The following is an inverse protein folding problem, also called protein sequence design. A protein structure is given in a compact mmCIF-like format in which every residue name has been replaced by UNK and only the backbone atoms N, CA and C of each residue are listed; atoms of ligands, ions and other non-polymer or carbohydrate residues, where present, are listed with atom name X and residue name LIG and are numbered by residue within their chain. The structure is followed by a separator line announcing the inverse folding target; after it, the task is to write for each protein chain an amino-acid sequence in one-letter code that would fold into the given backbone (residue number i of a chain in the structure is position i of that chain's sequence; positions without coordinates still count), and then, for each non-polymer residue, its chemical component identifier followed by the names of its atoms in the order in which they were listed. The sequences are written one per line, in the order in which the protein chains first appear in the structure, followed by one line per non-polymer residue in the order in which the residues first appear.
data_IF_901674102970
#
_entry.id   IF_901674102970
#
_cell.length_a   1.000
_cell.length_b   1.000
_cell.length_c   1.000
_cell.angle_alpha   90.00
_cell.angle_beta   90.00
_cell.angle_gamma   90.00
#
_symmetry.space_group_name_H-M   'P 1'
#
loop_
_entity.id
_entity.type
_entity.pdbx_description
1 polymer ?
#
# COMPACT_ATOMS: atom_id res chain seq x y z
N UNK A 1 -6.41 20.53 2.28
CA UNK A 1 -5.63 19.89 2.38
C UNK A 1 -4.55 19.82 0.92
N UNK A 2 -3.49 20.37 0.77
CA UNK A 2 -2.40 20.06 0.03
C UNK A 2 -2.52 18.13 -0.82
N UNK A 3 -1.88 17.76 -2.07
CA UNK A 3 -1.79 16.81 -2.10
C UNK A 3 -0.71 16.42 -1.27
N UNK A 4 0.40 16.75 -1.34
CA UNK A 4 1.90 17.14 0.10
C UNK A 4 1.43 16.23 0.89
N UNK A 5 0.09 17.30 1.59
CA UNK A 5 -0.16 17.23 3.00
C UNK A 5 -0.84 15.37 3.08
N UNK A 6 -1.86 15.63 2.05
CA UNK A 6 -2.50 14.00 1.90
C UNK A 6 -1.71 12.66 1.73
N UNK A 7 -0.41 12.99 1.19
CA UNK A 7 0.58 11.91 0.79
C UNK A 7 1.27 11.60 2.14
N UNK A 8 1.75 12.58 2.94
CA UNK A 8 2.60 12.52 3.76
C UNK A 8 1.48 11.50 5.03
N UNK A 9 0.58 12.65 4.84
CA UNK A 9 -0.02 11.59 6.15
C UNK A 9 -0.64 10.07 6.05
N UNK A 10 -0.50 9.47 4.77
CA UNK A 10 -0.96 8.59 4.28
C UNK A 10 0.06 7.68 4.76
N UNK A 11 1.45 8.24 4.08
CA UNK A 11 2.38 7.52 4.40
C UNK A 11 2.75 7.46 5.93
N UNK A 12 2.39 8.27 6.81
CA UNK A 12 2.31 8.26 8.50
C UNK A 12 1.46 7.14 8.73
N UNK A 13 0.13 7.29 8.04
CA UNK A 13 -0.71 5.80 8.74
C UNK A 13 -0.25 4.88 8.32
N UNK A 14 -0.06 4.47 6.86
CA UNK A 14 0.82 2.90 6.35
C UNK A 14 1.79 2.52 7.60
N UNK A 15 2.80 3.46 7.45
CA UNK A 15 3.94 3.09 8.57
C UNK A 15 3.80 2.59 9.89
N UNK A 16 2.92 3.43 10.30
CA UNK A 16 2.34 3.00 11.60
C UNK A 16 1.10 1.61 11.58
N UNK A 17 0.23 2.32 10.95
CA UNK A 17 -0.83 1.17 10.70
C UNK A 17 0.14 -0.25 10.38
N UNK A 18 0.84 -0.13 9.35
CA UNK A 18 1.30 -1.99 9.06
C UNK A 18 2.26 -2.40 10.35
N UNK A 19 2.93 -1.97 11.06
CA UNK A 19 3.20 -1.92 12.22
C UNK A 19 2.36 -2.94 12.90
N UNK A 20 0.90 -2.84 13.27
CA UNK A 20 0.01 -3.50 14.58
C UNK A 20 -0.42 -4.41 13.33
N UNK A 21 -0.69 -4.19 11.85
CA UNK A 21 -1.37 -5.51 11.20
C UNK A 21 -1.23 -6.49 10.11
N UNK A 22 0.11 -6.02 10.38
CA UNK A 22 1.09 -7.29 9.35
C UNK A 22 2.14 -7.69 10.51
N UNK A 23 1.28 -9.00 10.88
CA UNK A 23 2.44 -9.96 12.01
C UNK A 23 3.23 -11.24 11.48
N UNK A 24 3.14 -10.84 10.09
CA UNK A 24 3.78 -11.93 9.22
C UNK A 24 5.44 -11.24 8.37
N UNK A 25 5.13 -9.88 8.50
CA UNK A 25 6.00 -8.70 7.92
C UNK A 25 5.93 -8.59 6.58
N UNK A 26 4.88 -9.35 5.76
CA UNK A 26 4.79 -9.20 4.30
C UNK A 26 5.06 -8.04 3.78
N UNK A 27 4.08 -7.36 3.60
CA UNK A 27 4.59 -5.93 3.36
C UNK A 27 5.98 -4.74 3.94
N UNK A 28 5.62 -5.01 6.05
CA UNK A 28 6.24 -4.06 6.82
C UNK A 28 7.88 -4.39 6.18
N UNK A 29 8.74 -3.33 5.83
CA UNK A 29 10.08 -3.73 5.74
C UNK A 29 10.80 -4.40 4.42
N UNK A 30 9.49 -4.26 3.19
CA UNK A 30 9.45 -4.13 1.88
C UNK A 30 9.85 -2.92 1.31
N UNK A 31 10.78 -3.25 -0.15
CA UNK A 31 10.74 -1.90 -0.90
C UNK A 31 9.25 -1.49 -0.90
N UNK A 32 8.97 -0.04 -1.16
CA UNK A 32 7.80 1.22 -1.17
C UNK A 32 7.90 1.76 -1.98
N UNK A 33 7.33 1.75 -3.18
CA UNK A 33 7.18 3.43 -4.27
C UNK A 33 5.79 4.36 -3.89
N UNK A 34 5.84 5.72 -4.23
CA UNK A 34 4.62 6.36 -4.23
C UNK A 34 5.10 7.04 -5.25
N UNK A 35 4.01 6.72 -6.26
CA UNK A 35 3.70 7.98 -7.32
C UNK A 35 2.16 8.26 -7.45
N UNK A 36 2.22 10.09 -7.75
CA UNK A 36 1.36 10.37 -8.30
C UNK A 36 0.81 10.07 -9.62
N UNK A 37 -0.80 9.94 -9.81
CA UNK A 37 -1.14 9.54 -11.61
C UNK A 37 -2.02 11.08 -11.23
N UNK A 38 -2.09 11.67 -12.43
CA UNK A 38 -2.94 12.66 -12.97
C UNK A 38 -3.45 14.02 -11.99
N UNK A 39 -2.52 14.10 -10.71
CA UNK A 39 -2.65 14.38 -9.57
C UNK A 39 -3.76 14.04 -8.89
N UNK A 40 -4.26 13.19 -9.15
CA UNK A 40 -5.78 13.07 -8.29
C UNK A 40 -5.69 11.64 -7.48
N UNK A 41 -4.49 10.94 -8.00
CA UNK A 41 -4.23 9.69 -7.92
C UNK A 41 -3.25 9.21 -6.92
N UNK A 42 -2.89 8.37 -5.96
CA UNK A 42 -1.60 8.26 -5.09
C UNK A 42 -1.62 6.47 -5.57
N UNK A 43 -0.58 5.83 -6.35
CA UNK A 43 -0.25 4.51 -6.85
C UNK A 43 0.91 4.33 -5.15
N UNK A 44 0.63 3.29 -4.76
CA UNK A 44 1.66 2.92 -3.45
C UNK A 44 2.02 1.50 -3.71
N UNK A 45 3.41 0.83 -3.99
CA UNK A 45 4.01 -0.45 -4.60
C UNK A 45 4.57 -1.27 -4.04
N UNK A 46 4.22 -1.74 -3.79
CA UNK A 46 4.94 -2.84 -2.63
C UNK A 46 5.58 -3.99 -3.63
N UNK A 47 7.05 -4.23 -3.55
CA UNK A 47 7.94 -5.39 -4.45
C UNK A 47 8.44 -6.15 -3.50
N UNK A 48 8.76 -7.25 -4.11
CA UNK A 48 9.55 -8.46 -3.72
C UNK A 48 9.01 -8.88 -2.17
N UNK A 49 7.59 -9.05 -2.53
CA UNK A 49 6.42 -9.30 -1.51
C UNK A 49 6.04 -11.34 -1.74
N UNK A 50 7.13 -12.31 -0.67
CA UNK A 50 6.52 -13.58 -1.15
C UNK A 50 5.36 -14.30 -1.03
N UNK A 51 4.65 -13.61 -0.26
CA UNK A 51 3.11 -14.22 -0.44
C UNK A 51 2.34 -13.05 0.17
N UNK A 52 0.90 -12.85 -0.01
CA UNK A 52 -0.09 -12.06 0.72
C UNK A 52 -1.34 -12.59 0.81
N UNK A 53 -1.77 -12.46 2.17
CA UNK A 53 -3.01 -13.20 2.41
C UNK A 53 -4.51 -12.19 2.19
N UNK A 54 -5.53 -12.34 1.61
CA UNK A 54 -6.70 -11.46 1.93
C UNK A 54 -6.79 -10.78 2.68
N UNK A 55 -6.65 -11.39 4.15
CA UNK A 55 -6.77 -10.46 5.54
C UNK A 55 -6.05 -9.54 5.60
N UNK A 56 -4.71 -9.90 5.36
CA UNK A 56 -3.47 -8.28 5.24
C UNK A 56 -3.63 -7.49 4.31
N UNK A 57 -3.94 -7.47 2.84
CA UNK A 57 -4.75 -6.77 2.51
C UNK A 57 -6.11 -5.72 3.00
N UNK A 58 -6.93 -6.92 3.53
CA UNK A 58 -7.94 -6.11 4.15
C UNK A 58 -7.60 -5.18 5.10
N UNK A 59 -6.67 -5.55 6.08
CA UNK A 59 -5.80 -4.78 7.01
C UNK A 59 -5.41 -3.44 6.52
N UNK A 60 -4.47 -3.48 5.32
CA UNK A 60 -4.28 -2.35 4.23
C UNK A 60 -5.19 -1.17 3.94
N UNK A 61 -6.14 -2.05 3.40
CA UNK A 61 -7.20 -1.22 2.80
C UNK A 61 -7.67 -0.15 3.94
N UNK A 62 -8.57 -1.14 5.54
CA UNK A 62 -8.74 -0.28 6.69
C UNK A 62 -7.67 0.79 6.69
N UNK A 63 -6.53 0.81 7.05
CA UNK A 63 -5.51 1.85 7.03
C UNK A 63 -5.72 3.13 6.23
N UNK A 64 -5.36 2.32 4.66
CA UNK A 64 -5.74 3.52 3.62
C UNK A 64 -7.24 4.57 3.67
N UNK A 65 -8.09 3.64 3.85
CA UNK A 65 -9.56 4.27 3.33
C UNK A 65 -10.47 3.16 2.41
N UNK A 66 -11.53 3.84 2.66
CA UNK A 66 -12.94 2.90 1.72
C UNK A 66 -12.52 2.63 0.49
N UNK A 67 -12.20 4.11 -0.57
CA UNK A 67 -12.03 4.30 -2.17
C UNK A 67 -10.11 3.91 -2.43
N UNK A 68 -10.00 2.15 -2.04
CA UNK A 68 -8.95 1.46 -2.12
C UNK A 68 -9.10 0.36 -3.14
N UNK A 69 -8.40 0.79 -4.72
CA UNK A 69 -8.14 0.09 -5.18
C UNK A 69 -6.87 -0.96 -4.69
N UNK A 70 -7.08 -2.74 -5.14
CA UNK A 70 -5.89 -3.15 -4.85
C UNK A 70 -5.66 -4.41 -6.09
N UNK A 71 -4.24 -4.45 -6.45
CA UNK A 71 -4.15 -5.48 -7.21
C UNK A 71 -2.61 -6.21 -6.41
N UNK A 72 -2.60 -8.00 -6.88
CA UNK A 72 -1.73 -8.15 -6.75
C UNK A 72 -1.24 -8.92 -7.89
N UNK A 73 -0.10 -8.97 -8.81
CA UNK A 73 0.30 -9.91 -9.41
C UNK A 73 1.98 -10.28 -9.38
N UNK A 74 2.24 -11.28 -9.88
CA UNK A 74 3.12 -11.99 -10.22
C UNK A 74 4.60 -10.96 -10.34
N UNK A 75 5.87 -11.21 -9.45
CA UNK A 75 6.48 -10.21 -9.90
C UNK A 75 7.85 -11.25 -10.67
N UNK A 76 8.05 -12.14 -9.97
CA UNK A 76 8.82 -13.39 -10.63
C UNK A 76 7.44 -14.57 -9.93
N UNK A 77 8.35 -15.71 -10.15
CA UNK A 77 7.91 -17.41 -9.34
C UNK A 77 7.25 -17.13 -8.15
N UNK A 78 8.27 -16.45 -7.20
CA UNK A 78 8.37 -16.26 -5.86
C UNK A 78 8.10 -15.05 -5.06
N UNK A 79 8.19 -14.41 -6.32
CA UNK A 79 7.36 -12.86 -5.26
C UNK A 79 6.44 -12.48 -6.06
N UNK A 80 5.99 -11.45 -5.24
CA UNK A 80 4.90 -10.52 -5.74
C UNK A 80 5.08 -9.26 -5.66
N UNK A 81 4.06 -8.54 -6.88
CA UNK A 81 3.77 -6.66 -6.81
C UNK A 81 2.35 -6.87 -6.18
N UNK A 82 3.12 -5.70 -5.02
CA UNK A 82 1.09 -5.60 -3.86
C UNK A 82 1.10 -4.40 -4.76
N UNK A 83 0.12 -3.75 -5.27
CA UNK A 83 -0.16 -2.25 -5.82
C UNK A 83 -1.87 -1.69 -5.07
N UNK A 84 -1.49 -0.82 -4.35
CA UNK A 84 -2.88 0.02 -4.12
C UNK A 84 -3.29 1.28 -4.53
N UNK A 85 -4.02 1.71 -5.45
CA UNK A 85 -4.30 2.99 -6.02
C UNK A 85 -5.24 3.60 -4.75
N UNK A 86 -5.01 5.09 -4.81
CA UNK A 86 -5.80 5.89 -4.08
C UNK A 86 -6.29 7.49 -4.16
N UNK A 87 -7.01 7.97 -4.04
CA UNK A 87 -7.47 9.17 -4.48
C UNK A 87 -6.59 10.20 -3.43
N UNK A 88 -6.55 11.30 -3.83
CA UNK A 88 -5.75 12.14 -2.97
C UNK A 88 -6.84 12.90 -2.37
N UNK A 89 -7.97 12.70 -2.17
CA UNK A 89 -8.78 13.79 -1.70
C UNK A 89 -8.80 14.60 -0.32
#
# INVERSE_FOLDING_TARGET
MTATEAITELQRRLTEGLAKIDPHHRLLGRPVSYRVIDGQMLEITYRDVAGIADAELLGVKRIIGRDCFCSVSPQTAEQLTVRFVVPLK
#
